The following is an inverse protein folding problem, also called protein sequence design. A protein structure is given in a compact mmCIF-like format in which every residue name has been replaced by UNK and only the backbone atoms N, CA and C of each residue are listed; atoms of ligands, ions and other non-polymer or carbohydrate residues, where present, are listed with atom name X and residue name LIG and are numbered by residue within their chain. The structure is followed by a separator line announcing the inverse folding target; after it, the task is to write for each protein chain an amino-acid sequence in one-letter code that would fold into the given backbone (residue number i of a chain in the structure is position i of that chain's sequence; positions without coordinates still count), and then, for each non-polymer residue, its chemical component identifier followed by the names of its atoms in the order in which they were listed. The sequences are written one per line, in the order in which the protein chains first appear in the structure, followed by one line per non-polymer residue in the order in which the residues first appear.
data_IF_857516892470
#
_entry.id   IF_857516892470
#
_cell.length_a   1.000
_cell.length_b   1.000
_cell.length_c   1.000
_cell.angle_alpha   90.00
_cell.angle_beta   90.00
_cell.angle_gamma   90.00
#
_symmetry.space_group_name_H-M   'P 1'
#
loop_
_entity.id
_entity.type
_entity.pdbx_description
1 polymer ?
#
# COMPACT_ATOMS: atom_id res chain seq x y z
N UNK A 1 14.48 -22.61 -4.16
CA UNK A 1 14.58 -22.20 -2.38
C UNK A 1 13.50 -22.07 -1.50
N UNK A 2 13.44 -22.93 -0.59
CA UNK A 2 12.55 -23.06 0.68
C UNK A 2 12.66 -21.65 1.05
N UNK A 3 11.66 -20.73 1.25
CA UNK A 3 11.67 -19.76 2.18
C UNK A 3 12.05 -20.60 3.93
N UNK A 4 12.64 -20.76 3.98
CA UNK A 4 12.83 -20.60 5.62
C UNK A 4 12.56 -19.65 6.35
N UNK A 5 11.17 -19.27 6.91
CA UNK A 5 10.80 -18.18 7.98
C UNK A 5 12.14 -18.16 8.84
N UNK A 6 12.78 -16.57 8.23
CA UNK A 6 13.31 -16.13 8.96
C UNK A 6 12.97 -15.53 10.52
N UNK A 7 12.98 -15.30 11.29
CA UNK A 7 12.25 -14.62 12.61
C UNK A 7 12.07 -13.44 12.39
N UNK A 8 10.62 -13.36 11.96
CA UNK A 8 10.56 -11.19 12.35
C UNK A 8 10.96 -11.16 13.17
N UNK A 9 11.98 -9.82 13.28
CA UNK A 9 12.48 -8.65 14.53
C UNK A 9 11.59 -7.39 14.52
N UNK A 10 11.10 -6.86 15.14
CA UNK A 10 11.01 -5.60 15.37
C UNK A 10 11.83 -5.15 16.19
N UNK A 11 12.55 -3.70 15.46
CA UNK A 11 13.46 -2.71 16.50
C UNK A 11 12.57 -1.44 16.56
N UNK A 12 12.71 -0.78 17.53
CA UNK A 12 12.33 0.32 18.00
C UNK A 12 12.87 1.53 16.49
N UNK A 13 12.13 2.32 16.27
CA UNK A 13 12.30 3.18 15.04
C UNK A 13 12.59 4.69 16.21
N UNK A 14 14.08 5.05 16.23
CA UNK A 14 14.02 5.86 16.35
C UNK A 14 13.93 7.08 15.54
N UNK A 15 13.27 7.96 15.74
CA UNK A 15 13.00 9.50 15.00
C UNK A 15 13.86 10.62 15.34
N UNK A 16 14.61 10.29 16.42
CA UNK A 16 15.27 11.45 17.08
C UNK A 16 16.31 11.99 15.76
N UNK A 17 16.71 13.78 16.14
CA UNK A 17 17.63 14.34 15.48
C UNK A 17 17.75 13.88 13.97
N UNK A 18 16.40 14.20 13.39
CA UNK A 18 16.18 14.01 12.05
C UNK A 18 15.98 12.56 11.22
N UNK A 19 16.08 11.48 12.47
CA UNK A 19 15.54 10.32 12.17
C UNK A 19 17.11 9.48 12.18
N UNK A 20 18.09 10.49 12.23
CA UNK A 20 19.81 9.60 11.93
C UNK A 20 20.19 8.23 12.23
N UNK A 21 19.20 8.21 13.68
CA UNK A 21 19.65 6.94 14.07
C UNK A 21 19.16 5.71 13.36
N UNK A 22 18.06 5.72 12.77
CA UNK A 22 17.21 4.90 11.87
C UNK A 22 18.12 3.61 11.12
N UNK A 23 19.16 4.29 10.37
CA UNK A 23 20.02 3.35 9.51
C UNK A 23 21.00 2.82 9.84
N UNK A 24 21.57 3.51 11.35
CA UNK A 24 22.64 2.77 12.33
C UNK A 24 21.90 1.69 12.68
N UNK A 25 20.68 1.74 13.03
CA UNK A 25 20.23 0.72 14.30
C UNK A 25 19.56 -0.45 12.89
N UNK A 26 19.51 -0.24 12.00
CA UNK A 26 18.92 -1.31 11.00
C UNK A 26 20.45 -2.18 10.70
N UNK A 27 21.51 -1.23 11.00
CA UNK A 27 22.71 -1.76 10.30
C UNK A 27 23.19 -2.87 11.13
N UNK A 28 22.91 -2.42 12.99
CA UNK A 28 22.89 -3.27 14.04
C UNK A 28 22.48 -4.40 13.89
N UNK A 29 20.97 -4.75 13.66
CA UNK A 29 20.13 -5.23 13.93
C UNK A 29 20.73 -5.98 13.19
N UNK A 30 20.98 -5.99 11.91
CA UNK A 30 21.37 -7.11 10.79
C UNK A 30 22.42 -7.60 11.29
N UNK A 31 23.87 -7.02 11.84
CA UNK A 31 24.89 -7.46 11.79
C UNK A 31 25.19 -8.37 13.43
N UNK A 32 24.12 -7.99 14.19
CA UNK A 32 23.82 -9.39 14.98
C UNK A 32 23.42 -10.25 14.93
N UNK A 33 22.64 -10.48 13.85
CA UNK A 33 22.01 -11.40 13.46
C UNK A 33 23.02 -12.52 12.28
N UNK A 34 23.71 -11.70 11.60
CA UNK A 34 24.66 -12.34 10.88
C UNK A 34 25.98 -12.85 12.40
N UNK A 35 26.16 -12.27 13.15
CA UNK A 35 27.17 -12.66 13.84
C UNK A 35 26.58 -14.05 14.77
N UNK A 36 25.27 -13.60 14.91
CA UNK A 36 24.37 -14.19 16.38
C UNK A 36 24.08 -16.01 15.33
N UNK A 37 23.87 -15.89 13.90
CA UNK A 37 24.08 -17.21 13.14
C UNK A 37 25.14 -17.89 12.40
N UNK A 38 26.80 -16.72 12.31
CA UNK A 38 28.01 -17.43 12.08
C UNK A 38 27.53 -17.40 10.44
N UNK A 39 26.60 -16.37 10.12
CA UNK A 39 26.69 -16.39 8.82
C UNK A 39 27.86 -15.76 7.80
N UNK A 40 28.31 -15.57 6.81
CA UNK A 40 29.29 -14.58 6.01
C UNK A 40 28.64 -13.93 4.91
N UNK A 41 29.15 -12.99 4.69
CA UNK A 41 28.32 -11.74 3.15
C UNK A 41 28.00 -13.02 2.20
N UNK A 42 29.18 -13.40 2.14
CA UNK A 42 28.76 -14.29 0.96
C UNK A 42 27.61 -15.33 0.90
N UNK A 43 27.15 -15.45 2.03
CA UNK A 43 25.57 -16.65 2.02
C UNK A 43 24.35 -15.42 1.72
N UNK A 44 24.82 -14.64 1.65
CA UNK A 44 23.38 -13.46 1.20
C UNK A 44 23.53 -13.20 -0.42
N UNK A 45 22.50 -13.40 -0.75
CA UNK A 45 21.77 -12.71 -2.11
C UNK A 45 22.07 -11.18 -2.22
N UNK A 46 21.61 -10.57 -1.16
CA UNK A 46 21.14 -8.90 -0.84
C UNK A 46 20.22 -8.78 -0.19
N UNK A 47 19.77 -7.72 0.24
CA UNK A 47 19.36 -6.84 1.19
C UNK A 47 18.35 -5.73 0.38
N UNK A 48 16.95 -6.55 0.84
CA UNK A 48 16.30 -5.15 0.47
C UNK A 48 15.34 -5.01 1.82
N UNK A 49 15.03 -3.09 0.84
CA UNK A 49 14.26 -2.19 2.15
C UNK A 49 12.85 -1.93 1.39
N UNK A 50 11.90 -1.40 2.18
CA UNK A 50 10.71 -0.61 1.85
C UNK A 50 10.68 0.77 3.06
N UNK A 51 10.62 1.68 2.85
CA UNK A 51 10.45 3.09 3.05
C UNK A 51 9.31 4.18 2.51
N UNK A 52 9.11 4.61 3.25
CA UNK A 52 7.99 6.21 3.41
C UNK A 52 8.87 6.90 2.09
N UNK A 53 8.13 7.84 1.70
CA UNK A 53 8.80 8.81 0.90
C UNK A 53 9.10 8.56 -0.53
N UNK A 54 9.96 9.73 -1.13
CA UNK A 54 10.05 9.73 -1.94
C UNK A 54 11.50 9.06 -2.84
N UNK A 55 11.49 8.15 -3.30
CA UNK A 55 12.87 7.27 -3.46
C UNK A 55 13.55 7.31 -4.29
N UNK A 56 14.52 7.77 -4.89
CA UNK A 56 15.80 7.78 -5.72
C UNK A 56 16.06 6.41 -6.13
N UNK A 57 15.96 5.34 -6.99
CA UNK A 57 16.32 3.87 -6.91
C UNK A 57 17.39 3.99 -7.45
N UNK A 58 18.39 4.74 -8.15
CA UNK A 58 19.50 4.54 -8.58
C UNK A 58 20.34 5.10 -7.85
N UNK A 59 19.92 6.11 -7.33
CA UNK A 59 21.24 7.14 -6.03
C UNK A 59 21.30 6.11 -4.44
N UNK A 60 19.83 5.22 -4.61
CA UNK A 60 19.91 4.71 -3.09
C UNK A 60 19.47 5.62 -2.58
N UNK A 61 18.66 6.76 -2.36
CA UNK A 61 18.25 7.69 -1.34
C UNK A 61 17.09 7.75 -1.26
N UNK A 62 16.34 8.75 -0.09
CA UNK A 62 14.89 8.47 -0.01
C UNK A 62 14.79 10.13 0.96
N UNK A 63 14.18 10.48 0.57
CA UNK A 63 13.41 12.12 0.93
C UNK A 63 12.04 12.03 1.24
N UNK A 64 11.25 12.90 2.07
CA UNK A 64 10.15 13.37 1.95
C UNK A 64 9.50 12.61 3.06
N UNK A 65 10.23 11.50 3.84
CA UNK A 65 9.28 10.48 5.16
C UNK A 65 9.35 11.38 5.95
N UNK A 66 8.25 12.06 6.15
CA UNK A 66 7.60 12.82 7.02
C UNK A 66 7.85 11.94 9.19
N UNK A 67 7.16 10.73 8.44
CA UNK A 67 6.79 10.31 9.60
C UNK A 67 8.11 9.46 10.08
N UNK A 68 9.28 9.34 9.58
CA UNK A 68 10.65 9.23 10.10
C UNK A 68 11.51 10.41 10.57
N UNK A 69 10.77 11.83 9.92
CA UNK A 69 11.36 13.22 10.23
C UNK A 69 12.70 13.11 8.88
N UNK A 70 12.51 12.38 8.04
CA UNK A 70 13.61 12.29 6.86
C UNK A 70 13.17 13.29 6.00
N UNK A 71 13.17 14.84 6.14
CA UNK A 71 13.19 15.87 5.43
C UNK A 71 14.09 16.14 4.66
N UNK A 72 15.44 16.19 4.88
CA UNK A 72 16.69 15.77 3.91
C UNK A 72 16.85 14.47 3.36
N UNK A 73 17.59 14.78 2.53
CA UNK A 73 18.17 13.58 1.42
C UNK A 73 18.63 12.59 2.51
N UNK A 74 18.17 10.96 2.74
CA UNK A 74 18.85 9.75 3.59
C UNK A 74 19.70 9.29 2.05
N UNK A 75 21.13 8.89 2.29
CA UNK A 75 21.76 8.25 1.41
C UNK A 75 21.60 6.54 2.16
N UNK A 76 20.71 6.01 2.06
CA UNK A 76 20.44 4.62 3.15
C UNK A 76 21.06 3.77 2.04
N UNK A 77 21.00 3.30 0.71
CA UNK A 77 22.30 2.41 0.06
C UNK A 77 23.99 2.75 0.72
N UNK A 78 24.06 3.98 0.21
CA UNK A 78 25.20 4.00 0.44
C UNK A 78 25.86 3.51 2.10
N UNK A 79 25.03 4.03 3.07
CA UNK A 79 25.18 3.79 4.39
C UNK A 79 25.04 2.13 4.36
N UNK A 80 24.43 1.81 3.92
CA UNK A 80 23.84 -0.06 4.56
C UNK A 80 25.14 -0.66 4.07
N UNK A 81 25.45 -0.40 2.27
CA UNK A 81 26.40 -1.36 1.56
C UNK A 81 28.06 -1.13 2.00
N UNK A 82 28.27 0.55 2.50
CA UNK A 82 29.77 0.29 2.82
C UNK A 82 29.27 -0.34 4.51
N UNK A 83 28.53 -0.24 5.04
CA UNK A 83 28.47 -0.99 6.44
C UNK A 83 28.53 -2.36 6.69
N UNK A 84 27.98 -3.14 5.41
CA UNK A 84 27.97 -4.29 5.80
C UNK A 84 28.27 -5.39 4.14
N UNK A 85 28.86 -4.87 3.32
CA UNK A 85 29.45 -5.25 2.32
C UNK A 85 28.39 -6.00 1.27
N UNK A 86 27.45 -5.99 1.35
CA UNK A 86 26.33 -6.64 1.04
C UNK A 86 25.56 -6.07 -0.15
N UNK A 87 25.20 -6.15 -1.57
CA UNK A 87 24.13 -5.51 -2.23
C UNK A 87 23.09 -4.91 -1.62
N UNK A 88 22.34 -3.63 -2.21
CA UNK A 88 21.45 -3.34 -1.42
C UNK A 88 20.73 -2.88 -2.30
N UNK A 89 19.15 -2.73 -2.09
CA UNK A 89 17.73 -2.18 -2.83
C UNK A 89 16.95 -1.74 -1.88
N UNK A 90 16.17 -0.12 -2.31
CA UNK A 90 15.36 0.05 -1.54
C UNK A 90 14.13 0.21 -2.70
N UNK A 91 13.16 -0.02 -2.40
CA UNK A 91 11.78 1.00 -2.79
C UNK A 91 11.09 1.63 -1.98
N UNK A 92 9.70 2.19 -2.57
CA UNK A 92 8.83 2.53 -1.92
C UNK A 92 8.03 1.82 -1.20
N UNK A 93 7.16 2.04 -0.03
CA UNK A 93 6.76 0.82 1.05
C UNK A 93 5.50 0.01 0.50
N UNK A 94 5.29 1.05 -0.59
CA UNK A 94 3.17 0.35 -0.98
C UNK A 94 4.14 -0.51 -2.50
N UNK A 95 5.03 0.05 -3.19
CA UNK A 95 5.53 -0.68 -4.27
C UNK A 95 6.37 -2.12 -3.88
N UNK A 96 7.14 -2.55 -2.96
CA UNK A 96 7.60 -3.23 -1.94
C UNK A 96 6.47 -4.12 -1.57
N UNK A 97 5.41 -3.72 -0.77
CA UNK A 97 4.59 -4.68 -0.92
C UNK A 97 3.65 -5.40 -1.79
N UNK A 98 3.40 -4.45 -2.84
CA UNK A 98 3.28 -4.73 -4.49
C UNK A 98 3.99 -5.94 -5.03
N UNK A 99 5.36 -6.17 -4.74
CA UNK A 99 5.85 -6.85 -5.51
C UNK A 99 5.55 -8.09 -4.14
N UNK A 100 5.53 -8.02 -3.00
CA UNK A 100 5.38 -9.74 -2.09
C UNK A 100 3.56 -9.57 -2.52
N UNK A 101 2.87 -9.14 -2.54
CA UNK A 101 1.59 -9.72 -2.97
C UNK A 101 1.37 -10.29 -4.34
N UNK A 102 2.47 -10.01 -4.88
CA UNK A 102 2.52 -10.49 -6.46
C UNK A 102 3.19 -11.74 -6.17
N UNK A 103 4.20 -11.68 -5.38
CA UNK A 103 5.51 -12.78 -5.33
C UNK A 103 5.10 -13.94 -4.66
N UNK A 104 4.15 -14.16 -3.68
CA UNK A 104 3.51 -15.00 -2.39
C UNK A 104 2.37 -14.99 -2.16
N UNK A 105 1.72 -13.69 -2.06
CA UNK A 105 -0.03 -13.57 -2.04
C UNK A 105 -0.64 -13.17 -2.88
N UNK A 106 -1.45 -12.79 -3.32
CA UNK A 106 -2.85 -12.70 -3.88
C UNK A 106 -2.76 -12.85 -5.45
N UNK A 107 -1.15 -12.15 -5.85
CA UNK A 107 -0.90 -11.95 -7.24
C UNK A 107 -0.13 -12.89 -7.91
N UNK A 108 -0.26 -14.67 -7.29
CA UNK A 108 0.16 -15.96 -7.59
C UNK A 108 1.11 -15.77 -8.38
N UNK A 109 2.24 -14.66 -8.40
CA UNK A 109 3.25 -14.70 -9.09
C UNK A 109 3.13 -14.17 -10.69
N UNK A 110 1.73 -13.40 -11.02
CA UNK A 110 1.48 -13.40 -12.06
C UNK A 110 2.80 -12.03 -12.32
N UNK A 111 3.01 -11.69 -13.88
CA UNK A 111 3.32 -10.56 -14.51
C UNK A 111 3.02 -9.34 -14.45
N UNK A 112 1.69 -9.12 -14.06
CA UNK A 112 1.02 -7.65 -14.51
C UNK A 112 -0.13 -8.22 -12.93
N UNK A 113 0.47 -7.23 -11.88
CA UNK A 113 -0.26 -7.05 -11.07
C UNK A 113 -0.74 -5.56 -10.19
N UNK A 114 -1.69 -5.04 -10.24
CA UNK A 114 -1.72 -3.93 -9.50
C UNK A 114 -1.96 -3.77 -7.86
N UNK A 115 -1.17 -3.48 -6.83
CA UNK A 115 -1.76 -3.44 -5.78
C UNK A 115 -2.25 -2.40 -5.33
N UNK A 116 -2.84 -2.14 -4.39
CA UNK A 116 -3.71 -0.67 -3.87
C UNK A 116 -4.12 -0.87 -2.24
N UNK A 117 -3.33 -0.18 -1.83
CA UNK A 117 -3.35 -0.24 -0.32
C UNK A 117 -4.39 0.42 0.26
N UNK A 118 -5.33 0.47 1.40
CA UNK A 118 -6.07 1.35 1.77
C UNK A 118 -5.92 1.47 3.23
N UNK A 119 -5.10 2.26 3.61
CA UNK A 119 -4.86 2.68 4.77
C UNK A 119 -5.34 4.08 5.25
N UNK A 120 -4.12 4.84 6.17
CA UNK A 120 -4.29 5.94 6.84
C UNK A 120 -4.68 6.70 5.53
N UNK A 121 -4.04 6.64 4.17
CA UNK A 121 -4.13 7.18 2.58
C UNK A 121 -4.25 5.74 2.07
N UNK A 122 -4.21 6.44 0.70
CA UNK A 122 -4.26 5.26 -0.48
C UNK A 122 -2.88 5.05 -0.96
N UNK A 123 -2.10 4.57 -1.15
CA UNK A 123 -0.99 3.81 -1.48
C UNK A 123 -0.88 2.29 -2.75
N UNK A 124 -0.40 2.48 -3.64
CA UNK A 124 0.00 1.41 -4.52
C UNK A 124 1.19 1.26 -5.08
N UNK A 125 0.73 -0.14 -6.12
CA UNK A 125 2.07 -0.30 -7.01
C UNK A 125 2.19 -1.22 -7.89
N UNK A 126 2.24 -1.13 -9.36
CA UNK A 126 2.19 -1.32 -10.56
C UNK A 126 3.03 -2.48 -10.85
N UNK A 127 3.12 -3.55 -11.21
CA UNK A 127 3.88 -4.70 -11.70
C UNK A 127 3.62 -5.17 -12.71
N UNK A 128 4.55 -5.21 -14.33
CA UNK A 128 3.74 -4.97 -15.63
C UNK A 128 5.09 -5.71 -16.27
N UNK A 129 4.69 -6.68 -16.91
CA UNK A 129 5.89 -7.57 -17.03
C UNK A 129 6.80 -8.05 -16.42
N UNK A 130 6.42 -8.55 -14.73
CA UNK A 130 7.22 -8.66 -13.90
C UNK A 130 7.91 -7.62 -13.01
N UNK A 131 8.35 -6.28 -13.73
CA UNK A 131 8.71 -5.14 -13.16
C UNK A 131 8.16 -4.28 -12.45
N UNK A 132 8.48 -3.68 -11.64
CA UNK A 132 7.86 -2.51 -11.16
C UNK A 132 7.68 -1.37 -11.75
N UNK A 133 6.91 -0.83 -11.78
CA UNK A 133 6.58 0.71 -12.68
C UNK A 133 7.09 1.91 -12.26
N UNK A 134 7.81 2.77 -11.86
CA UNK A 134 8.78 3.74 -11.05
C UNK A 134 8.22 4.93 -11.97
N UNK A 135 7.71 5.09 -13.69
CA UNK A 135 8.07 6.44 -14.29
C UNK A 135 9.24 7.35 -14.38
N UNK A 136 9.54 7.84 -14.88
CA UNK A 136 10.52 9.09 -15.17
C UNK A 136 10.81 9.91 -14.02
N UNK A 137 10.06 10.12 -12.72
CA UNK A 137 10.22 10.21 -11.48
C UNK A 137 9.77 9.82 -10.20
N UNK A 138 10.04 8.33 -10.56
CA UNK A 138 9.85 7.49 -9.43
C UNK A 138 8.31 7.52 -9.03
N UNK A 139 7.74 8.27 -9.31
CA UNK A 139 6.24 8.34 -8.97
C UNK A 139 4.75 7.57 -9.88
N UNK A 140 5.27 6.31 -10.43
CA UNK A 140 4.41 5.24 -10.89
C UNK A 140 3.76 4.90 -9.96
N UNK A 141 2.41 4.46 -10.09
CA UNK A 141 1.80 3.87 -9.02
C UNK A 141 0.97 4.49 -8.06
N UNK A 142 0.93 6.06 -7.92
CA UNK A 142 0.32 6.82 -7.25
C UNK A 142 -1.37 6.62 -7.45
N UNK A 143 -1.43 5.69 -6.85
CA UNK A 143 -2.83 5.64 -7.64
C UNK A 143 -4.30 6.47 -6.78
N UNK A 144 -3.18 6.85 -5.51
CA UNK A 144 -4.97 7.41 -4.32
C UNK A 144 -4.62 9.02 -4.91
N UNK A 145 -3.73 8.94 -5.77
CA UNK A 145 -4.11 11.07 -6.16
C UNK A 145 -4.10 10.78 -7.68
N UNK A 146 -5.26 9.17 -7.88
CA UNK A 146 -6.01 9.92 -9.25
C UNK A 146 -7.38 10.02 -8.77
N UNK A 147 -7.54 11.31 -9.77
CA UNK A 147 -8.99 12.02 -9.69
C UNK A 147 -10.16 11.22 -9.60
N UNK A 148 -11.12 10.91 -8.80
CA UNK A 148 -12.45 10.14 -9.21
C UNK A 148 -13.36 10.92 -9.13
N UNK A 149 -13.45 12.17 -8.63
CA UNK A 149 -14.20 13.43 -8.27
C UNK A 149 -13.76 14.44 -8.47
N UNK A 150 -13.71 15.60 -9.35
CA UNK A 150 -13.06 16.21 -9.76
C UNK A 150 -14.19 17.65 -8.79
N UNK A 151 -14.82 17.44 -8.32
CA UNK A 151 -15.79 18.36 -7.30
C UNK A 151 -15.51 17.93 -5.76
N UNK A 152 -14.72 16.68 -5.28
CA UNK A 152 -14.64 16.17 -4.52
C UNK A 152 -13.99 16.99 -3.20
N UNK A 153 -13.18 16.19 -2.55
CA UNK A 153 -12.55 16.74 -0.98
C UNK A 153 -11.53 17.22 -1.71
N UNK A 154 -10.75 18.36 -0.94
CA UNK A 154 -9.36 18.61 -0.90
C UNK A 154 -8.51 17.72 -0.73
N UNK A 155 -7.27 17.06 -1.35
CA UNK A 155 -6.01 16.65 -1.20
C UNK A 155 -5.03 16.94 -0.46
N UNK A 156 -4.38 16.14 0.39
CA UNK A 156 -3.18 17.09 0.52
C UNK A 156 -2.06 16.90 -0.20
N UNK A 157 -1.82 16.32 -1.11
CA UNK A 157 -1.23 16.92 -2.37
C UNK A 157 -1.59 17.82 -3.16
N UNK A 158 -2.66 18.89 -2.74
CA UNK A 158 -2.27 19.88 -3.32
C UNK A 158 -3.98 19.91 -4.62
N UNK A 159 -3.97 18.99 -5.20
CA UNK A 159 -5.15 18.63 -5.64
C UNK A 159 -6.87 18.28 -5.51
N UNK A 160 -7.78 18.36 -6.06
CA UNK A 160 -8.88 17.98 -5.42
C UNK A 160 -10.04 16.49 -6.13
N UNK A 161 -10.63 16.36 -5.33
CA UNK A 161 -11.19 14.97 -5.87
C UNK A 161 -10.56 13.76 -5.95
N UNK A 162 -9.29 13.50 -5.41
CA UNK A 162 -8.00 12.04 -4.87
C UNK A 162 -9.17 10.89 -4.67
N UNK A 163 -8.88 9.36 -5.24
CA UNK A 163 -9.13 8.17 -4.31
C UNK A 163 -9.26 8.25 -2.66
N UNK A 164 -7.74 8.92 -2.67
CA UNK A 164 -7.28 9.05 -0.98
C UNK A 164 -8.47 9.69 -0.09
N UNK A 165 -8.97 10.42 -0.93
CA UNK A 165 -9.79 11.61 0.16
C UNK A 165 -11.44 10.37 0.38
N UNK A 166 -11.90 9.63 -0.16
CA UNK A 166 -12.77 8.74 0.20
C UNK A 166 -12.77 7.37 0.44
N UNK A 167 -11.43 6.77 -0.37
CA UNK A 167 -11.59 5.18 -0.07
C UNK A 167 -10.12 5.14 0.88
N UNK A 168 -9.41 5.91 1.11
CA UNK A 168 -8.97 5.75 2.88
C UNK A 168 -9.73 5.50 3.63
N UNK A 169 -9.03 5.20 4.86
CA UNK A 169 -9.84 4.53 6.63
C UNK A 169 -9.98 6.39 7.30
N UNK A 170 -9.48 7.25 7.00
CA UNK A 170 -10.07 8.90 6.99
C UNK A 170 -10.65 9.33 5.67
N UNK A 171 -10.72 8.77 4.50
CA UNK A 171 -11.98 9.03 3.20
C UNK A 171 -12.81 8.87 3.79
N UNK A 172 -13.18 7.21 4.35
CA UNK A 172 -14.56 6.35 4.09
C UNK A 172 -15.03 7.34 5.45
N UNK A 173 -14.93 7.90 6.46
CA UNK A 173 -15.12 8.50 7.87
C UNK A 173 -15.61 9.87 7.46
N UNK A 174 -14.57 10.45 6.48
CA UNK A 174 -14.94 11.82 6.14
C UNK A 174 -16.45 11.81 4.87
N UNK A 175 -16.73 10.99 4.45
CA UNK A 175 -17.50 10.46 3.28
C UNK A 175 -18.79 10.01 4.23
N UNK A 176 -18.59 9.31 5.66
CA UNK A 176 -20.02 9.41 6.33
C UNK A 176 -19.80 10.43 7.04
N UNK A 177 -19.17 11.31 7.47
CA UNK A 177 -19.61 13.05 8.01
C UNK A 177 -20.34 13.64 6.95
N UNK A 178 -19.96 13.71 5.77
CA UNK A 178 -20.38 14.65 4.54
C UNK A 178 -21.91 14.20 4.33
N UNK A 179 -22.02 13.19 4.02
CA UNK A 179 -23.14 12.37 3.79
C UNK A 179 -24.66 12.24 5.28
N UNK A 180 -23.87 12.31 6.52
CA UNK A 180 -24.79 12.29 7.53
C UNK A 180 -25.38 13.84 7.73
N UNK A 181 -25.05 14.79 6.97
CA UNK A 181 -25.31 16.34 7.07
C UNK A 181 -26.74 16.04 6.42
N UNK A 182 -26.92 15.49 5.27
CA UNK A 182 -28.50 15.37 4.25
C UNK A 182 -29.14 14.28 4.75
N UNK A 183 -28.85 13.03 5.33
CA UNK A 183 -29.80 11.90 5.60
C UNK A 183 -30.67 12.31 7.03
N UNK A 184 -31.54 12.06 6.45
CA UNK A 184 -32.78 11.97 7.19
C UNK A 184 -33.52 11.19 7.64
N UNK A 185 -32.40 9.63 7.83
CA UNK A 185 -33.33 8.73 7.81
C UNK A 185 -33.14 8.03 9.15
N UNK A 186 -33.11 6.94 10.27
CA UNK A 186 -32.68 6.69 11.59
C UNK A 186 -31.79 5.36 10.92
N UNK A 187 -30.83 5.71 11.76
CA UNK A 187 -29.35 4.97 11.37
C UNK A 187 -28.45 5.11 12.99
N UNK A 188 -28.17 4.04 13.35
CA UNK A 188 -27.17 3.94 14.68
C UNK A 188 -25.89 4.70 13.89
N UNK A 189 -25.39 4.66 13.20
CA UNK A 189 -24.14 5.33 12.29
C UNK A 189 -24.38 6.88 12.08
N UNK A 190 -25.58 6.99 11.92
CA UNK A 190 -25.72 8.90 11.90
C UNK A 190 -25.80 8.97 13.39
N UNK A 191 -26.44 8.90 14.41
CA UNK A 191 -26.53 8.81 15.37
C UNK A 191 -24.94 9.37 16.16
N UNK A 192 -24.32 7.62 16.18
CA UNK A 192 -23.06 7.80 16.59
C UNK A 192 -22.22 9.01 16.28
N UNK A 193 -22.58 9.62 14.86
CA UNK A 193 -21.77 10.79 14.30
C UNK A 193 -22.33 12.02 14.61
N UNK A 194 -23.64 12.41 14.87
CA UNK A 194 -24.27 13.46 15.08
C UNK A 194 -23.78 13.54 16.49
N UNK A 195 -23.92 12.34 17.40
CA UNK A 195 -23.42 12.40 19.09
C UNK A 195 -22.16 12.87 18.92
N UNK A 196 -21.11 13.47 17.91
CA UNK A 196 -19.84 13.34 18.29
C UNK A 196 -18.62 12.44 18.46
N UNK A 197 -19.00 10.96 18.88
CA UNK A 197 -18.31 10.14 18.43
C UNK A 197 -17.49 9.79 17.72
N UNK A 198 -15.77 9.36 18.14
CA UNK A 198 -15.01 8.55 17.70
C UNK A 198 -15.12 7.76 16.48
N UNK A 199 -16.08 7.55 15.50
CA UNK A 199 -16.28 6.89 14.35
C UNK A 199 -14.74 6.49 13.58
N UNK A 200 -14.72 5.21 13.41
CA UNK A 200 -13.46 5.27 12.46
C UNK A 200 -14.34 4.19 11.15
N UNK A 201 -13.45 4.07 10.15
CA UNK A 201 -13.73 3.10 8.98
C UNK A 201 -14.06 1.80 9.41
N UNK A 202 -13.32 1.19 10.31
CA UNK A 202 -14.07 -0.28 10.49
C UNK A 202 -15.45 -0.01 11.27
N UNK A 203 -16.29 0.71 11.76
CA UNK A 203 -17.48 0.97 12.78
C UNK A 203 -18.16 1.26 11.10
N UNK A 204 -18.18 2.10 10.49
CA UNK A 204 -18.84 2.37 9.38
C UNK A 204 -19.30 0.49 8.33
N UNK A 205 -17.90 -0.32 8.07
CA UNK A 205 -18.03 -1.07 7.82
C UNK A 205 -18.92 -1.76 8.79
N UNK A 206 -18.85 -2.36 9.78
CA UNK A 206 -19.13 -3.11 10.66
C UNK A 206 -21.17 -2.74 10.91
N UNK A 207 -21.35 -1.25 11.04
CA UNK A 207 -22.30 -0.89 10.97
C UNK A 207 -23.75 -1.27 9.59
N UNK A 208 -22.44 -1.36 8.30
CA UNK A 208 -23.17 -1.56 6.84
C UNK A 208 -23.57 -3.20 6.78
N UNK A 209 -22.66 -4.05 7.87
CA UNK A 209 -22.56 -5.46 7.49
C UNK A 209 -23.91 -5.83 8.51
N UNK A 210 -24.23 -5.03 9.11
CA UNK A 210 -25.87 -5.34 10.27
C UNK A 210 -26.81 -4.70 9.49
N UNK A 211 -26.70 -4.30 8.52
CA UNK A 211 -27.78 -3.61 7.50
C UNK A 211 -28.41 -1.77 7.95
N UNK A 212 -27.43 -1.32 8.87
CA UNK A 212 -27.72 0.00 8.47
C UNK A 212 -27.64 1.15 7.19
N UNK A 213 -28.83 1.85 7.08
CA UNK A 213 -28.93 2.27 5.31
C UNK A 213 -27.93 3.20 4.94
N UNK A 214 -27.62 4.00 6.32
CA UNK A 214 -26.64 5.22 5.76
C UNK A 214 -25.41 4.66 5.74
N UNK A 215 -25.19 3.69 6.86
CA UNK A 215 -23.58 3.12 6.45
C UNK A 215 -23.76 2.03 5.23
N UNK A 216 -25.05 1.49 4.71
CA UNK A 216 -24.69 1.22 3.56
C UNK A 216 -24.91 2.30 2.38
N UNK A 217 -25.17 3.28 2.32
CA UNK A 217 -25.50 4.31 1.53
C UNK A 217 -23.73 4.96 1.44
N UNK A 218 -22.85 4.98 2.52
CA UNK A 218 -21.47 5.53 2.50
C UNK A 218 -20.56 4.35 1.75
N UNK A 219 -20.91 3.25 2.48
CA UNK A 219 -19.86 1.70 2.29
C UNK A 219 -19.79 2.04 0.73
N UNK A 220 -21.31 2.04 -0.34
CA UNK A 220 -21.40 1.97 -1.36
C UNK A 220 -21.03 2.98 -2.19
N UNK A 221 -20.82 4.77 -1.84
CA UNK A 221 -20.48 5.96 -2.32
C UNK A 221 -18.94 5.37 -2.32
N UNK A 222 -18.51 4.95 -0.83
CA UNK A 222 -16.66 4.64 -1.13
C UNK A 222 -16.75 3.39 -2.47
N UNK A 223 -17.22 2.30 -2.45
CA UNK A 223 -17.14 1.21 -3.49
C UNK A 223 -17.22 1.52 -4.80
N UNK A 224 -17.57 3.09 -4.83
CA UNK A 224 -18.06 3.07 -6.63
C UNK A 224 -16.94 3.40 -6.98
N UNK A 225 -16.24 4.41 -5.83
CA UNK A 225 -15.34 5.35 -6.61
C UNK A 225 -13.95 4.67 -6.76
N UNK A 226 -13.85 3.23 -5.81
CA UNK A 226 -12.33 2.57 -5.80
C UNK A 226 -12.90 1.60 -7.25
N UNK A 227 -14.28 1.33 -7.17
CA UNK A 227 -14.02 0.54 -8.84
C UNK A 227 -14.11 1.26 -9.90
N UNK A 228 -14.71 3.06 -9.85
CA UNK A 228 -14.09 3.31 -10.68
C UNK A 228 -12.36 3.70 -11.00
N UNK A 229 -11.80 4.13 -10.34
CA UNK A 229 -10.27 4.04 -10.09
C UNK A 229 -9.84 2.54 -10.58
N UNK A 230 -10.19 1.72 -9.90
CA UNK A 230 -9.71 0.26 -10.64
C UNK A 230 -9.85 -0.30 -11.77
N UNK A 231 -11.43 0.41 -12.27
CA UNK A 231 -11.91 -0.09 -13.32
C UNK A 231 -10.88 0.73 -14.32
N UNK A 232 -10.50 1.96 -14.25
CA UNK A 232 -9.44 2.94 -15.20
C UNK A 232 -8.41 1.89 -15.34
N UNK A 233 -7.77 1.90 -14.16
CA UNK A 233 -6.07 1.26 -14.23
C UNK A 233 -6.66 0.20 -14.74
N UNK A 234 -7.55 -0.87 -14.63
CA UNK A 234 -7.47 -1.98 -15.57
C UNK A 234 -7.80 -1.82 -17.15
N UNK A 235 -8.35 -0.92 -17.42
CA UNK A 235 -8.43 -0.49 -19.09
C UNK A 235 -7.43 0.07 -19.41
N UNK A 236 -6.15 0.74 -18.52
CA UNK A 236 -5.00 1.23 -18.79
C UNK A 236 -4.05 -0.05 -19.19
N UNK A 237 -3.81 -0.94 -18.03
CA UNK A 237 -2.69 -1.59 -18.19
C UNK A 237 -3.50 -3.36 -18.42
N UNK A 238 -4.51 -3.17 -18.45
CA UNK A 238 -5.03 -4.76 -18.38
C UNK A 238 -4.27 -5.84 -17.45
N UNK A 239 -4.54 -6.03 -16.19
CA UNK A 239 -3.62 -6.85 -15.23
C UNK A 239 -4.51 -7.86 -15.25
N UNK A 240 -3.90 -8.58 -14.69
CA UNK A 240 -4.41 -10.14 -14.23
C UNK A 240 -4.99 -10.29 -12.85
N UNK A 241 -4.61 -9.11 -12.29
CA UNK A 241 -5.66 -8.88 -11.30
C UNK A 241 -4.96 -7.44 -10.35
N UNK A 242 -5.77 -6.67 -9.43
CA UNK A 242 -6.17 -5.99 -8.62
C UNK A 242 -6.32 -6.48 -7.63
N UNK A 243 -5.16 -6.18 -6.43
CA UNK A 243 -5.20 -6.54 -5.08
C UNK A 243 -5.16 -5.54 -4.18
N UNK A 244 -6.36 -5.30 -3.75
CA UNK A 244 -6.40 -4.57 -2.31
C UNK A 244 -6.46 -5.09 -0.78
N UNK A 245 -5.31 -4.28 -0.64
CA UNK A 245 -4.65 -4.76 0.86
C UNK A 245 -5.36 -3.21 1.86
N UNK A 246 -4.85 -3.38 3.05
CA UNK A 246 -4.54 -2.37 3.79
C UNK A 246 -5.79 -2.29 4.78
N UNK A 247 -5.86 -1.83 6.02
CA UNK A 247 -6.54 -1.43 7.03
C UNK A 247 -8.00 -2.02 6.09
N UNK A 248 -8.59 -1.27 5.69
CA UNK A 248 -9.73 -1.10 4.94
C UNK A 248 -10.71 -2.55 4.64
N UNK A 249 -9.53 -3.10 3.45
CA UNK A 249 -9.59 -3.99 3.20
C UNK A 249 -10.16 -5.79 4.58
N UNK A 250 -10.05 -5.53 5.72
CA UNK A 250 -10.33 -6.33 6.52
C UNK A 250 -12.26 -6.48 6.46
N UNK A 251 -13.25 -5.66 6.12
CA UNK A 251 -13.79 -5.72 5.67
C UNK A 251 -14.04 -6.92 4.64
N UNK A 252 -13.36 -7.45 4.17
CA UNK A 252 -13.35 -8.89 3.42
C UNK A 252 -14.42 -8.82 2.10
N UNK A 253 -14.40 -10.16 2.03
CA UNK A 253 -15.62 -9.92 1.03
C UNK A 253 -16.84 -8.95 0.77
N UNK A 254 -16.98 -8.46 2.06
CA UNK A 254 -18.34 -7.51 1.64
C UNK A 254 -17.84 -5.94 1.25
N UNK A 255 -16.52 -5.97 1.65
CA UNK A 255 -15.34 -4.88 0.41
C UNK A 255 -15.57 -5.11 -0.93
N UNK A 256 -14.91 -6.87 -1.17
CA UNK A 256 -14.34 -7.09 -2.16
C UNK A 256 -15.87 -6.75 -3.47
N UNK A 257 -16.79 -7.88 -3.33
CA UNK A 257 -18.21 -7.80 -4.23
C UNK A 257 -18.69 -6.58 -4.60
N UNK A 258 -18.27 -5.70 -3.50
CA UNK A 258 -19.00 -4.31 -4.32
C UNK A 258 -18.50 -3.22 -4.88
N UNK A 259 -16.90 -3.50 -4.76
CA UNK A 259 -15.58 -3.14 -5.53
C UNK A 259 -15.89 -3.97 -7.17
N UNK A 260 -16.09 -5.17 -7.11
CA UNK A 260 -15.88 -6.06 -7.86
C UNK A 260 -17.08 -5.26 -9.34
N UNK A 261 -18.33 -5.01 -8.64
CA UNK A 261 -19.26 -5.22 -9.14
C UNK A 261 -18.89 -3.91 -9.76
N UNK A 262 -18.48 -2.38 -9.41
CA UNK A 262 -18.39 -1.03 -9.93
C UNK A 262 -17.19 -1.18 -11.06
N UNK A 263 -15.90 -2.69 -10.86
CA UNK A 263 -14.83 -2.35 -11.75
C UNK A 263 -15.78 -2.75 -12.47
N UNK A 264 -16.69 -3.89 -12.72
CA UNK A 264 -17.11 -4.05 -14.35
C UNK A 264 -18.08 -3.58 -14.74
N UNK A 265 -18.88 -1.97 -14.10
CA UNK A 265 -19.14 -1.17 -14.79
C UNK A 265 -18.65 -0.54 -15.38
N UNK A 266 -17.74 0.04 -15.56
CA UNK A 266 -16.62 1.00 -15.68
C UNK A 266 -14.91 0.10 -16.39
N UNK A 267 -15.27 -1.07 -16.64
CA UNK A 267 -14.33 -1.96 -17.57
C UNK A 267 -14.67 -2.09 -19.36
N UNK A 268 -13.74 -2.28 -19.68
CA UNK A 268 -13.74 -2.22 -21.06
C UNK A 268 -14.19 -4.41 -20.90
N UNK A 269 -14.69 -4.61 -22.26
CA UNK A 269 -15.65 -6.06 -21.57
C UNK A 269 -14.62 -7.39 -21.87
N UNK A 270 -13.19 -6.97 -22.37
CA UNK A 270 -12.36 -7.64 -22.30
C UNK A 270 -11.15 -8.03 -20.80
N UNK A 271 -11.29 -6.79 -20.10
CA UNK A 271 -10.39 -6.55 -19.44
C UNK A 271 -11.42 -7.05 -18.21
N UNK A 272 -12.71 -6.72 -18.38
CA UNK A 272 -13.85 -7.63 -17.50
C UNK A 272 -13.66 -8.89 -16.84
N UNK A 273 -13.25 -9.61 -18.45
CA UNK A 273 -13.39 -10.92 -18.46
C UNK A 273 -11.78 -11.58 -18.08
N UNK A 274 -10.81 -10.83 -18.38
CA UNK A 274 -9.53 -11.23 -17.87
C UNK A 274 -9.07 -11.22 -15.85
N UNK A 275 -9.37 -9.60 -15.74
CA UNK A 275 -9.01 -9.12 -14.83
C UNK A 275 -9.87 -9.24 -13.68
N UNK A 276 -9.39 -9.63 -12.50
CA UNK A 276 -10.22 -10.12 -11.12
C UNK A 276 -9.96 -9.30 -9.97
N UNK A 277 -10.74 -8.62 -9.68
CA UNK A 277 -10.37 -8.20 -7.95
C UNK A 277 -10.75 -8.92 -6.66
N UNK A 278 -9.48 -8.94 -5.88
CA UNK A 278 -8.59 -9.63 -5.02
C UNK A 278 -8.17 -8.97 -3.36
N UNK A 279 -8.53 -9.77 -2.72
CA UNK A 279 -8.04 -9.33 -1.71
C UNK A 279 -6.24 -9.75 -0.88
N UNK A 280 -5.96 -8.75 -0.86
CA UNK A 280 -4.25 -9.05 0.00
C UNK A 280 -4.28 -10.48 0.68
N UNK A 281 -3.82 -11.39 0.95
CA UNK A 281 -3.18 -12.32 1.83
C UNK A 281 -1.98 -12.11 2.40
N UNK A 282 -1.33 -11.59 2.50
CA UNK A 282 0.08 -11.34 3.60
C UNK A 282 0.53 -10.18 4.54
N UNK A 283 -0.67 -9.31 4.21
CA UNK A 283 -1.32 -8.73 5.18
C UNK A 283 0.22 -7.82 5.70
N UNK A 284 0.59 -7.65 6.84
CA UNK A 284 1.69 -7.01 7.30
C UNK A 284 2.89 -7.32 6.99
N UNK A 285 3.23 -8.72 6.26
CA UNK A 285 3.89 -9.34 6.08
C UNK A 285 4.28 -9.22 4.37
N UNK A 286 3.42 -8.49 3.53
CA UNK A 286 4.16 -8.30 2.05
C UNK A 286 5.25 -7.37 1.98
N UNK A 287 5.56 -6.04 3.12
CA UNK A 287 6.42 -5.64 2.52
C UNK A 287 7.53 -6.24 2.93
N UNK A 288 7.86 -7.10 3.99
CA UNK A 288 9.29 -8.19 3.99
C UNK A 288 9.53 -9.10 3.33
N UNK A 289 8.07 -9.48 2.75
CA UNK A 289 8.25 -10.45 1.87
C UNK A 289 8.79 -9.76 0.05
N UNK A 290 8.04 -8.52 -0.28
CA UNK A 290 8.82 -7.55 -1.19
C UNK A 290 9.92 -7.32 -1.33
N UNK A 291 10.55 -6.84 0.25
CA UNK A 291 11.71 -6.41 0.44
C UNK A 291 12.81 -7.49 -0.01
N UNK A 292 12.86 -9.03 0.28
CA UNK A 292 13.13 -10.11 -0.06
C UNK A 292 13.17 -10.12 -1.84
N UNK A 293 12.30 -10.00 -2.33
CA UNK A 293 12.26 -9.78 -3.71
C UNK A 293 12.74 -8.67 -4.65
N UNK A 294 12.99 -7.57 -3.79
CA UNK A 294 14.05 -6.74 -4.32
C UNK A 294 15.31 -6.79 -4.53
N UNK A 295 15.73 -7.81 -3.58
CA UNK A 295 16.78 -8.71 -3.21
C UNK A 295 17.41 -9.53 -4.22
N UNK A 296 16.41 -10.07 -4.91
CA UNK A 296 16.73 -11.28 -5.80
C UNK A 296 17.13 -10.83 -7.37
N UNK A 297 17.02 -9.70 -7.46
CA UNK A 297 17.69 -9.09 -8.67
C UNK A 297 19.08 -9.54 -8.86
N UNK A 298 19.67 -9.44 -8.07
CA UNK A 298 20.95 -9.70 -7.34
C UNK A 298 21.19 -10.65 -7.87
N UNK A 299 20.77 -12.01 -7.73
CA UNK A 299 20.81 -13.15 -8.45
C UNK A 299 20.88 -13.69 -9.55
N UNK A 300 20.78 -12.38 -10.34
CA UNK A 300 20.45 -12.74 -11.84
C UNK A 300 22.21 -11.85 -12.42
N UNK A 301 22.83 -11.43 -11.93
CA UNK A 301 23.80 -10.95 -11.81
C UNK A 301 25.53 -11.66 -12.23
N UNK A 302 24.92 -12.82 -11.52
CA UNK A 302 25.89 -14.06 -10.81
C UNK A 302 25.76 -15.26 -11.78
#
# INVERSE_FOLDING_TARGET
LEFRRVLFRSIETNILEDGKHIVPSIIESIRHRIDLYNMKKEDFVGIGMGTPGSVDIEKGTVVGAYNLNWTTVQPVKEQIESALGIPFALDNDANVAALGERWKGAGENNPDVIFITLGTGVGGGIVAAGELLHGVAGCAGEVGHVTVDPNGFDCTCGKRGCLETVSSATGVVRVARHLSEEFAGDSELKQAIDDGQDVSSKDVFEFAEKGDHFALMVVDRVCFYLGLATGNLGNTLNPDSVVIGGGVSAAGEFLRSRVEKYFQEFTFPQVRNSTKIKLAELGNEAGVIGAASLALQFSKEK
#
